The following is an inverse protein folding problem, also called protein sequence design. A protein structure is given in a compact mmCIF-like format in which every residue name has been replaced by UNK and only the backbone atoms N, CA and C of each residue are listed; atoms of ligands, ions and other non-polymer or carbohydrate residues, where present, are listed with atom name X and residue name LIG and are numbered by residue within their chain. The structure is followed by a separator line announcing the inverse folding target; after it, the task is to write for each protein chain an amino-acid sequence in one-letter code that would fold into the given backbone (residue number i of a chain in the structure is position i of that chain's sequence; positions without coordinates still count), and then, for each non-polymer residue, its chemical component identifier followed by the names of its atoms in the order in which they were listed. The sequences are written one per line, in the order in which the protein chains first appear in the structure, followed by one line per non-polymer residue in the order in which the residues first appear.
data_IF_686035939013
#
_entry.id   IF_686035939013
#
_cell.length_a   1.000
_cell.length_b   1.000
_cell.length_c   1.000
_cell.angle_alpha   90.00
_cell.angle_beta   90.00
_cell.angle_gamma   90.00
#
_symmetry.space_group_name_H-M   'P 1'
#
loop_
_entity.id
_entity.type
_entity.pdbx_description
1 polymer ?
#
# COMPACT_ATOMS: atom_id res chain seq x y z
N UNK A 1 -75.23 -10.31 -5.55
CA UNK A 1 -74.59 -10.31 -4.77
C UNK A 1 -73.20 -9.72 -4.79
N UNK A 2 -73.05 -8.82 -3.01
CA UNK A 2 -71.80 -8.16 -3.26
C UNK A 2 -70.86 -8.71 -2.22
N UNK A 3 -69.60 -8.75 -2.75
CA UNK A 3 -68.78 -9.06 -1.68
C UNK A 3 -68.27 -7.93 -1.70
N UNK A 4 -68.22 -7.11 -0.58
CA UNK A 4 -67.01 -6.03 -0.34
C UNK A 4 -66.15 -6.65 0.63
N UNK A 5 -64.66 -6.93 -0.26
CA UNK A 5 -63.59 -7.33 0.51
C UNK A 5 -62.71 -5.71 1.03
N UNK A 6 -62.81 -5.28 2.24
CA UNK A 6 -62.26 -4.44 2.84
C UNK A 6 -60.74 -5.03 3.32
N UNK A 7 -59.77 -4.55 3.13
CA UNK A 7 -59.07 -4.88 3.77
C UNK A 7 -58.13 -3.74 4.48
N UNK A 8 -58.08 -4.21 5.59
CA UNK A 8 -57.96 -3.94 7.08
C UNK A 8 -56.68 -3.80 7.09
N UNK A 9 -55.86 -2.86 6.52
CA UNK A 9 -54.70 -2.25 7.14
C UNK A 9 -54.23 -1.66 8.16
N UNK A 10 -53.85 -2.55 9.27
CA UNK A 10 -53.13 -2.26 10.35
C UNK A 10 -52.00 -1.19 10.37
N UNK A 11 -52.14 -0.36 10.92
CA UNK A 11 -50.94 0.63 10.96
C UNK A 11 -50.37 0.68 12.12
N UNK A 12 -50.72 -0.22 13.15
CA UNK A 12 -50.14 -0.37 14.44
C UNK A 12 -48.64 -1.17 14.27
N UNK A 13 -48.21 -1.70 13.34
CA UNK A 13 -47.14 -2.40 13.01
C UNK A 13 -45.84 -1.62 12.47
N UNK A 14 -46.17 -0.76 11.49
CA UNK A 14 -45.12 -0.11 11.49
C UNK A 14 -44.39 1.09 12.34
N UNK A 15 -45.17 1.51 13.09
CA UNK A 15 -44.50 2.00 14.04
C UNK A 15 -43.82 1.47 15.28
N UNK A 16 -44.58 -0.16 15.46
CA UNK A 16 -43.47 -0.72 16.39
C UNK A 16 -41.86 -1.44 15.65
N UNK A 17 -41.79 -1.77 14.66
CA UNK A 17 -40.69 -1.79 13.78
C UNK A 17 -39.66 -0.65 13.80
N UNK A 18 -40.24 0.46 13.53
CA UNK A 18 -39.69 1.89 13.52
C UNK A 18 -38.53 1.78 14.92
N UNK A 19 -39.61 1.68 15.77
CA UNK A 19 -38.83 1.98 17.32
C UNK A 19 -38.57 1.00 17.73
N UNK A 20 -38.44 0.04 17.31
CA UNK A 20 -37.21 -1.04 17.67
C UNK A 20 -35.80 -1.10 16.40
N UNK A 21 -36.14 -0.28 15.50
CA UNK A 21 -35.19 0.02 14.77
C UNK A 21 -34.35 0.90 15.39
N UNK A 22 -34.49 2.00 16.29
CA UNK A 22 -33.81 3.64 16.68
C UNK A 22 -33.03 2.88 17.39
N UNK A 23 -32.29 1.83 17.73
CA UNK A 23 -31.71 1.37 18.61
C UNK A 23 -30.20 0.92 17.88
N UNK A 24 -30.71 1.12 16.73
CA UNK A 24 -29.29 0.33 15.86
C UNK A 24 -29.05 1.58 15.01
N UNK A 25 -30.07 2.48 15.01
CA UNK A 25 -29.56 4.03 13.88
C UNK A 25 -27.93 4.62 14.80
N UNK A 26 -27.32 4.84 14.04
CA UNK A 26 -26.13 5.54 14.77
C UNK A 26 -26.08 6.93 14.60
N UNK A 27 -27.21 7.11 16.20
CA UNK A 27 -27.51 8.27 16.48
C UNK A 27 -26.37 9.10 17.11
N UNK A 28 -25.83 10.27 17.55
CA UNK A 28 -24.58 10.58 18.42
C UNK A 28 -25.37 10.06 20.20
N UNK A 29 -26.24 9.81 20.31
CA UNK A 29 -26.65 9.23 21.43
C UNK A 29 -26.54 7.73 21.91
N UNK A 30 -26.40 7.03 20.47
CA UNK A 30 -25.91 5.57 20.64
C UNK A 30 -24.78 5.34 20.30
N UNK A 31 -23.63 6.35 19.27
CA UNK A 31 -22.51 6.47 19.50
C UNK A 31 -21.68 7.09 21.07
N UNK A 32 -22.51 7.83 21.71
CA UNK A 32 -21.83 8.15 22.73
C UNK A 32 -22.02 7.00 23.91
N UNK A 33 -23.12 6.56 23.84
CA UNK A 33 -23.21 5.10 24.67
C UNK A 33 -22.94 4.07 24.26
N UNK A 34 -22.26 3.65 23.41
CA UNK A 34 -21.13 2.60 22.43
C UNK A 34 -19.54 3.34 23.63
N UNK A 35 -19.57 4.61 22.91
CA UNK A 35 -18.24 4.56 23.68
C UNK A 35 -17.98 4.64 24.91
N UNK A 36 -19.00 5.24 25.72
CA UNK A 36 -19.60 4.99 27.28
C UNK A 36 -19.03 3.37 27.84
N UNK A 37 -19.72 2.68 27.24
CA UNK A 37 -19.43 0.92 27.18
C UNK A 37 -18.30 0.63 27.23
N UNK A 38 -17.19 0.91 26.30
CA UNK A 38 -16.15 0.83 25.84
C UNK A 38 -15.49 1.22 26.74
N UNK A 39 -15.27 2.32 27.45
CA UNK A 39 -14.65 3.20 28.52
C UNK A 39 -14.80 2.53 29.85
N UNK A 40 -15.76 1.64 30.04
CA UNK A 40 -16.13 0.90 31.51
C UNK A 40 -14.80 -0.31 31.01
N UNK A 41 -14.61 -0.57 30.06
CA UNK A 41 -13.74 -1.98 30.39
C UNK A 41 -12.05 -1.40 31.53
N UNK A 42 -12.38 -1.95 32.54
CA UNK A 42 -11.24 -1.72 33.31
C UNK A 42 -10.00 -2.20 32.38
N UNK A 43 -8.82 -1.20 32.38
CA UNK A 43 -7.40 -1.56 32.05
C UNK A 43 -6.97 -2.59 32.97
N UNK A 44 -6.78 -3.72 32.73
CA UNK A 44 -5.69 -4.94 33.25
C UNK A 44 -4.73 -4.50 32.56
N UNK A 45 -3.36 -4.48 33.35
CA UNK A 45 -2.08 -4.13 32.80
C UNK A 45 -1.66 -5.16 32.14
N UNK A 46 -2.47 -4.62 30.70
CA UNK A 46 -1.35 -5.35 29.64
C UNK A 46 -0.27 -5.06 29.50
N UNK A 47 0.96 -5.98 29.35
CA UNK A 47 2.28 -5.75 29.05
C UNK A 47 2.46 -4.66 27.74
N UNK A 48 3.85 -3.98 27.93
CA UNK A 48 4.42 -3.21 27.18
C UNK A 48 4.30 -4.08 25.24
N UNK A 49 4.37 -5.40 25.73
CA UNK A 49 4.32 -5.97 24.71
C UNK A 49 2.79 -6.57 23.59
N UNK A 50 1.92 -6.12 24.39
CA UNK A 50 0.27 -6.41 23.84
C UNK A 50 0.15 -4.96 23.09
N UNK A 51 0.49 -4.16 23.51
CA UNK A 51 0.57 -2.77 23.01
C UNK A 51 1.30 -2.38 21.61
N UNK A 52 2.86 -2.91 21.58
CA UNK A 52 2.82 -2.94 20.18
C UNK A 52 2.71 -4.17 19.44
N UNK A 53 1.93 -5.12 20.08
CA UNK A 53 1.56 -6.44 19.01
C UNK A 53 0.13 -5.57 18.73
N UNK A 54 -0.63 -4.40 19.09
CA UNK A 54 -2.01 -3.94 18.95
C UNK A 54 -1.91 -2.39 17.94
N UNK A 55 -0.89 -2.06 18.12
CA UNK A 55 0.01 -0.91 17.56
C UNK A 55 0.00 -1.55 15.73
N UNK A 56 0.64 -2.54 15.84
CA UNK A 56 1.22 -3.92 14.50
C UNK A 56 0.15 -4.09 14.17
N UNK A 57 -0.98 -4.35 14.66
CA UNK A 57 -2.54 -4.68 14.39
C UNK A 57 -3.12 -4.01 13.74
N UNK A 58 -2.92 -2.41 14.13
CA UNK A 58 -3.81 -1.45 13.63
C UNK A 58 -3.96 -0.86 12.51
N UNK A 59 -1.98 -1.11 11.94
CA UNK A 59 -1.32 -0.86 10.68
C UNK A 59 -1.72 -1.78 9.84
N UNK A 60 -2.04 -3.19 10.25
CA UNK A 60 -2.55 -3.92 9.16
C UNK A 60 -3.75 -3.82 8.97
N UNK A 61 -4.82 -3.63 9.42
CA UNK A 61 -5.99 -3.19 8.98
C UNK A 61 -6.54 -2.37 7.84
N UNK A 62 -5.56 -1.26 7.37
CA UNK A 62 -5.22 -0.22 6.19
C UNK A 62 -4.39 -0.79 4.95
N UNK A 63 -4.04 -1.99 4.96
CA UNK A 63 -3.24 -2.93 4.04
C UNK A 63 -3.85 -3.77 3.37
N UNK A 64 -4.31 -3.21 2.22
CA UNK A 64 -5.08 -4.63 1.38
C UNK A 64 -3.78 -5.40 0.42
N UNK A 65 -4.10 -6.53 0.62
CA UNK A 65 -3.24 -7.68 0.30
C UNK A 65 -4.15 -8.23 -0.99
N UNK A 66 -3.76 -8.08 -2.17
CA UNK A 66 -4.36 -8.92 -3.52
C UNK A 66 -3.96 -10.46 -3.43
N UNK A 67 -4.75 -11.17 -3.42
CA UNK A 67 -4.40 -13.16 -3.38
C UNK A 67 -3.52 -13.20 -4.47
N UNK A 68 -3.62 -12.68 -5.65
CA UNK A 68 -2.84 -13.27 -6.79
C UNK A 68 -2.15 -13.35 -6.88
N UNK A 69 -0.67 -13.92 -7.26
CA UNK A 69 0.09 -14.53 -7.60
C UNK A 69 1.27 -13.03 -7.78
N UNK A 70 0.52 -12.48 -8.70
CA UNK A 70 1.16 -11.04 -9.21
C UNK A 70 0.54 -9.89 -8.39
N UNK A 71 1.26 -9.88 -7.15
CA UNK A 71 0.17 -8.86 -6.24
C UNK A 71 0.68 -7.37 -6.77
N UNK A 72 1.44 -7.34 -7.26
CA UNK A 72 2.11 -5.73 -7.80
C UNK A 72 1.09 -5.52 -8.73
N UNK A 73 0.84 -6.46 -9.82
CA UNK A 73 0.04 -5.98 -10.76
C UNK A 73 -1.40 -5.45 -10.65
N UNK A 74 -1.57 -6.62 -9.42
CA UNK A 74 -2.95 -6.17 -8.51
C UNK A 74 -3.05 -4.98 -8.10
N UNK A 75 -2.10 -4.69 -7.17
CA UNK A 75 -2.02 -3.33 -6.71
C UNK A 75 -2.17 -1.84 -7.81
N UNK A 76 -1.61 -2.16 -8.69
CA UNK A 76 -1.61 -1.31 -9.79
C UNK A 76 -3.25 -1.72 -10.64
N UNK A 77 -3.70 -2.51 -10.65
CA UNK A 77 -5.25 -2.50 -11.14
C UNK A 77 -5.86 -1.93 -10.18
N UNK A 78 -6.27 -2.14 -8.69
CA UNK A 78 -6.82 -1.32 -7.61
C UNK A 78 -6.11 0.49 -7.43
N UNK A 79 -5.27 0.66 -8.26
CA UNK A 79 -5.08 1.89 -8.04
C UNK A 79 -5.78 2.70 -8.77
N UNK A 80 -6.05 1.97 -9.99
CA UNK A 80 -6.56 2.46 -11.15
C UNK A 80 -8.07 2.19 -11.27
N UNK A 81 -8.84 1.63 -11.07
CA UNK A 81 -10.24 0.90 -10.77
C UNK A 81 -10.34 1.12 -9.44
N UNK A 82 -10.28 1.10 -8.55
CA UNK A 82 -11.16 1.06 -7.09
C UNK A 82 -10.72 -0.38 -6.55
N UNK A 83 -10.74 -0.41 -5.14
CA UNK A 83 -10.63 -1.64 -4.47
C UNK A 83 -11.71 -2.50 -5.15
N UNK A 84 -13.29 -1.73 -4.67
CA UNK A 84 -14.85 -2.47 -5.52
C UNK A 84 -14.49 -3.12 -6.41
N UNK A 85 -13.72 -2.77 -7.36
CA UNK A 85 -13.51 -2.89 -8.78
C UNK A 85 -13.08 -4.42 -9.11
N UNK A 86 -11.68 -4.10 -7.68
CA UNK A 86 -10.97 -5.82 -7.99
C UNK A 86 -11.89 -7.11 -7.34
N UNK A 87 -12.76 -6.73 -6.19
CA UNK A 87 -13.38 -7.47 -5.28
C UNK A 87 -14.26 -7.66 -6.12
N UNK A 88 -15.19 -7.00 -7.02
CA UNK A 88 -16.05 -7.61 -8.49
C UNK A 88 -15.58 -8.79 -9.08
N UNK A 89 -14.39 -8.75 -9.15
CA UNK A 89 -13.96 -9.35 -10.38
C UNK A 89 -14.06 -11.13 -9.68
N UNK A 90 -15.11 -11.73 -10.27
CA UNK A 90 -15.31 -13.29 -10.27
C UNK A 90 -14.45 -14.10 -10.57
N UNK A 91 -14.37 -15.35 -10.10
CA UNK A 91 -12.94 -16.52 -9.90
C UNK A 91 -11.71 -16.32 -11.68
N UNK A 92 -12.02 -15.61 -12.56
CA UNK A 92 -11.56 -15.32 -13.89
C UNK A 92 -10.33 -14.67 -14.00
N UNK A 93 -9.67 -13.87 -12.91
CA UNK A 93 -8.77 -12.65 -12.47
C UNK A 93 -7.38 -13.09 -13.22
N UNK A 94 -6.60 -14.50 -13.58
CA UNK A 94 -5.45 -15.01 -14.46
C UNK A 94 -6.06 -14.32 -16.08
N UNK A 95 -7.44 -14.76 -16.71
CA UNK A 95 -7.85 -14.37 -17.86
C UNK A 95 -7.38 -12.30 -18.17
N UNK A 96 -8.02 -11.92 -16.80
CA UNK A 96 -8.47 -10.86 -16.95
C UNK A 96 -7.18 -9.90 -16.67
N UNK A 97 -5.64 -10.85 -15.99
CA UNK A 97 -5.03 -10.16 -15.49
C UNK A 97 -3.55 -10.29 -16.98
N UNK A 98 -4.11 -11.14 -18.07
CA UNK A 98 -3.08 -11.74 -18.88
C UNK A 98 -3.40 -11.03 -20.02
N UNK A 99 -5.01 -10.20 -20.36
CA UNK A 99 -5.54 -9.37 -21.20
C UNK A 99 -5.51 -8.16 -20.99
N UNK A 100 -4.81 -7.38 -19.79
CA UNK A 100 -4.87 -6.47 -19.52
C UNK A 100 -2.92 -6.41 -19.55
N UNK A 101 -2.42 -7.31 -19.08
CA UNK A 101 -0.94 -7.28 -19.38
C UNK A 101 -0.62 -7.30 -20.96
N UNK A 102 -1.46 -7.57 -21.88
CA UNK A 102 -1.22 -7.33 -23.10
C UNK A 102 -1.52 -6.38 -23.84
N UNK A 103 -2.70 -5.38 -23.41
CA UNK A 103 -3.31 -4.15 -23.79
C UNK A 103 -1.88 -3.27 -23.11
N UNK A 104 -1.50 -3.54 -22.23
CA UNK A 104 -0.07 -2.64 -21.60
C UNK A 104 0.83 -2.67 -22.60
N UNK A 105 1.21 -3.95 -23.03
CA UNK A 105 2.69 -4.21 -23.65
C UNK A 105 2.25 -3.28 -24.92
N UNK A 106 1.29 -2.90 -25.67
CA UNK A 106 0.56 -2.41 -27.03
C UNK A 106 0.67 -0.99 -26.20
N UNK A 107 0.05 -0.58 -25.34
CA UNK A 107 0.09 1.16 -25.22
C UNK A 107 1.53 1.40 -24.67
N UNK A 108 2.25 0.30 -23.87
CA UNK A 108 3.96 1.11 -24.25
C UNK A 108 4.82 1.03 -25.43
N UNK A 109 4.46 0.23 -26.05
CA UNK A 109 5.18 0.63 -27.82
C UNK A 109 3.95 1.87 -28.24
N UNK A 110 2.94 2.13 -28.16
CA UNK A 110 2.87 3.62 -28.85
C UNK A 110 3.63 4.38 -27.79
N UNK A 111 3.30 4.69 -26.40
CA UNK A 111 4.48 5.85 -25.25
C UNK A 111 5.94 5.64 -25.61
N UNK A 112 6.03 5.11 -26.25
CA UNK A 112 7.67 4.90 -26.15
C UNK A 112 8.48 5.91 -26.01
N UNK A 113 7.76 7.23 -25.91
CA UNK A 113 8.66 8.49 -25.95
C UNK A 113 8.64 8.81 -24.19
N UNK A 114 7.47 8.87 -23.43
CA UNK A 114 7.27 8.77 -21.89
C UNK A 114 8.40 7.71 -21.84
N UNK A 115 8.48 6.85 -21.73
CA UNK A 115 8.90 5.47 -21.75
C UNK A 115 10.34 5.62 -21.36
N UNK A 116 11.28 6.30 -22.44
CA UNK A 116 12.35 6.98 -22.35
C UNK A 116 12.98 8.21 -21.33
N UNK A 117 11.92 8.82 -21.45
CA UNK A 117 11.59 10.07 -20.44
C UNK A 117 12.50 9.42 -19.06
N UNK A 118 11.47 8.63 -18.15
CA UNK A 118 11.61 8.00 -16.84
C UNK A 118 13.01 6.95 -16.97
N UNK A 119 13.12 6.51 -17.77
CA UNK A 119 14.72 5.47 -18.10
C UNK A 119 14.24 4.30 -16.76
N UNK A 120 12.85 3.82 -16.44
CA UNK A 120 13.35 2.78 -15.14
C UNK A 120 13.52 1.28 -15.91
N UNK A 121 13.36 1.46 -17.41
CA UNK A 121 13.98 0.06 -18.24
C UNK A 121 13.84 0.06 -19.48
N UNK A 122 14.08 -0.62 -20.22
CA UNK A 122 14.49 -0.96 -21.56
C UNK A 122 13.20 -1.54 -21.66
N UNK A 123 12.37 -1.11 -23.16
CA UNK A 123 11.64 -1.34 -23.75
C UNK A 123 10.72 -2.75 -24.24
N UNK A 124 12.25 -3.14 -24.36
CA UNK A 124 12.12 -4.91 -24.41
C UNK A 124 12.43 -5.60 -23.58
N UNK A 125 12.63 -4.82 -22.26
CA UNK A 125 12.36 -5.56 -20.46
C UNK A 125 10.98 -5.59 -19.99
N UNK A 126 10.57 -4.29 -20.22
CA UNK A 126 8.89 -3.87 -20.38
C UNK A 126 8.11 -4.92 -20.40
N UNK A 127 7.94 -4.70 -21.99
CA UNK A 127 7.04 -5.73 -22.76
C UNK A 127 7.49 -7.17 -22.85
N UNK A 128 8.77 -7.98 -22.55
CA UNK A 128 9.04 -8.94 -21.77
C UNK A 128 8.25 -9.19 -20.15
N UNK A 129 8.64 -8.85 -19.55
CA UNK A 129 8.12 -8.93 -18.47
C UNK A 129 6.45 -9.05 -18.10
N UNK A 130 6.06 -8.11 -18.89
CA UNK A 130 4.63 -8.05 -18.79
C UNK A 130 3.85 -9.49 -20.34
N UNK A 131 4.71 -10.06 -21.00
CA UNK A 131 4.12 -10.70 -21.60
C UNK A 131 4.65 -12.34 -21.06
N UNK A 132 5.42 -12.35 -20.56
CA UNK A 132 6.23 -13.51 -19.89
C UNK A 132 6.18 -13.92 -18.83
N UNK A 133 6.47 -13.06 -18.05
CA UNK A 133 6.58 -13.35 -16.68
C UNK A 133 5.46 -13.15 -15.81
N UNK A 134 5.54 -14.57 -14.84
CA UNK A 134 4.12 -14.32 -13.52
C UNK A 134 4.12 -13.37 -13.10
N UNK A 135 4.91 -12.64 -12.59
CA UNK A 135 5.08 -11.26 -12.05
C UNK A 135 5.91 -10.26 -12.64
N UNK A 136 5.18 -8.88 -12.55
CA UNK A 136 5.95 -7.75 -12.57
C UNK A 136 6.88 -7.34 -12.04
N UNK A 137 8.04 -6.65 -12.32
CA UNK A 137 8.83 -5.99 -11.67
C UNK A 137 8.37 -4.44 -11.47
N UNK A 138 9.21 -3.74 -10.79
CA UNK A 138 9.08 -2.88 -9.72
C UNK A 138 9.51 -1.53 -11.19
N UNK A 139 10.27 -1.88 -12.25
CA UNK A 139 10.58 -1.09 -13.32
C UNK A 139 9.26 -1.32 -13.97
N UNK A 140 8.78 -2.19 -14.04
CA UNK A 140 7.19 -2.09 -15.37
C UNK A 140 6.23 -1.64 -14.49
N UNK A 141 6.01 -1.97 -13.03
CA UNK A 141 4.77 -0.91 -12.72
C UNK A 141 4.94 0.24 -12.77
N UNK A 142 6.26 1.14 -12.20
CA UNK A 142 5.92 2.43 -12.28
C UNK A 142 6.16 2.80 -13.67
N UNK A 143 6.05 1.91 -14.92
CA UNK A 143 6.18 2.38 -15.83
C UNK A 143 4.54 2.00 -16.36
N UNK A 144 3.99 1.32 -15.82
CA UNK A 144 2.25 1.38 -15.78
C UNK A 144 1.89 2.51 -15.44
N UNK A 145 2.39 2.99 -13.85
CA UNK A 145 1.87 4.37 -13.40
C UNK A 145 1.80 5.55 -14.04
N UNK A 146 3.22 5.22 -14.88
CA UNK A 146 3.19 6.64 -16.08
C UNK A 146 2.38 6.97 -17.17
N UNK A 147 1.93 5.44 -17.44
CA UNK A 147 1.07 5.33 -18.51
C UNK A 147 -0.58 5.90 -18.04
N UNK A 148 -1.10 5.62 -16.54
CA UNK A 148 -1.94 6.03 -16.61
C UNK A 148 -1.88 7.34 -15.49
N UNK A 149 -0.87 7.76 -15.46
CA UNK A 149 -0.72 9.35 -15.06
C UNK A 149 -0.80 9.10 -13.31
N UNK A 150 -0.59 8.01 -12.80
CA UNK A 150 -1.12 7.63 -11.30
C UNK A 150 0.83 8.18 -10.18
N UNK A 151 0.10 8.62 -9.51
CA UNK A 151 1.37 9.15 -8.10
C UNK A 151 1.18 8.04 -7.37
N UNK A 152 2.44 7.43 -7.00
CA UNK A 152 2.58 6.70 -6.26
C UNK A 152 3.85 6.87 -5.30
N UNK A 153 3.57 6.02 -4.08
CA UNK A 153 4.72 5.81 -3.08
C UNK A 153 5.22 4.29 -3.00
N UNK A 154 6.14 3.87 -3.32
CA UNK A 154 6.59 2.61 -3.18
C UNK A 154 7.73 2.72 -1.46
N UNK A 155 6.86 1.82 -0.52
CA UNK A 155 7.50 1.44 0.79
C UNK A 155 8.41 0.60 0.53
N UNK A 156 9.57 -0.33 1.08
CA UNK A 156 10.20 -1.23 1.39
C UNK A 156 11.00 -1.47 2.87
N UNK A 157 10.53 -1.47 3.92
CA UNK A 157 11.18 -1.58 4.90
C UNK A 157 10.89 -0.52 5.59
N UNK A 158 12.38 0.53 5.68
CA UNK A 158 12.10 1.74 6.20
C UNK A 158 13.00 2.85 5.02
N UNK A 159 12.31 2.55 3.83
CA UNK A 159 12.38 3.41 2.15
C UNK A 159 11.27 3.20 1.92
N UNK A 160 11.07 4.33 1.46
CA UNK A 160 10.21 5.14 0.14
C UNK A 160 11.23 5.60 -0.92
N UNK A 161 10.47 5.19 -2.32
CA UNK A 161 10.48 5.76 -3.30
C UNK A 161 9.32 6.30 -3.92
N UNK A 162 9.13 7.75 -4.40
CA UNK A 162 7.91 8.70 -4.63
C UNK A 162 8.17 9.07 -6.16
N UNK A 163 7.35 8.50 -6.90
CA UNK A 163 6.64 9.20 -8.16
C UNK A 163 5.82 9.98 -8.31
N UNK A 164 5.65 11.38 -8.97
CA UNK A 164 4.89 12.11 -9.05
C UNK A 164 4.76 12.20 -10.39
N UNK A 165 3.51 12.20 -10.92
CA UNK A 165 3.10 12.53 -11.95
C UNK A 165 2.28 13.61 -13.07
N UNK A 166 1.21 13.82 -11.32
CA UNK A 166 0.74 14.81 -11.68
C UNK A 166 0.17 15.66 -10.11
N UNK A 167 -0.25 16.94 -10.37
CA UNK A 167 -0.15 17.79 -9.12
C UNK A 167 -2.03 17.40 -8.09
N UNK A 168 -2.14 16.24 -8.86
CA UNK A 168 -3.59 15.54 -7.99
C UNK A 168 -3.12 15.58 -6.34
N UNK A 169 -3.89 15.64 -5.91
CA UNK A 169 -3.59 15.05 -4.12
C UNK A 169 -4.09 13.65 -4.22
N UNK A 170 -4.70 12.91 -4.96
CA UNK A 170 -4.33 11.43 -5.02
C UNK A 170 -3.22 10.79 -5.08
N UNK A 171 -2.69 9.61 -3.82
CA UNK A 171 -1.45 9.58 -3.82
C UNK A 171 -1.88 8.01 -3.26
N UNK A 172 -1.38 6.94 -4.11
CA UNK A 172 -1.35 5.87 -3.58
C UNK A 172 -0.02 5.41 -3.14
N UNK A 173 0.09 4.02 -2.46
CA UNK A 173 0.55 3.46 -1.52
C UNK A 173 1.20 2.32 -1.73
N UNK A 174 2.00 1.54 -2.16
CA UNK A 174 2.16 0.05 -2.16
C UNK A 174 3.27 -0.57 -1.54
N UNK A 175 3.10 -1.08 -0.78
CA UNK A 175 3.93 -1.76 0.45
C UNK A 175 4.57 -2.76 -0.04
N UNK A 176 5.91 -2.91 -0.20
CA UNK A 176 6.94 -4.20 -0.43
C UNK A 176 6.90 -4.53 0.37
N UNK A 177 6.30 -6.28 0.57
CA UNK A 177 5.90 -6.91 1.98
C UNK A 177 7.22 -8.13 1.81
N UNK A 178 7.55 -9.03 2.74
CA UNK A 178 7.92 -9.96 2.38
C UNK A 178 8.15 -10.87 1.63
N UNK A 179 8.89 -11.97 0.85
CA UNK A 179 8.50 -13.05 -0.63
C UNK A 179 8.17 -12.31 -1.52
N UNK A 180 8.39 -11.51 -2.07
CA UNK A 180 7.56 -10.64 -3.39
C UNK A 180 6.17 -10.74 -3.14
N UNK A 181 5.29 -10.83 -2.34
CA UNK A 181 4.15 -10.32 -2.16
C UNK A 181 4.19 -8.59 -2.00
N UNK A 182 2.99 -7.67 -2.25
CA UNK A 182 2.55 -6.54 -2.09
C UNK A 182 1.34 -5.68 -1.41
N UNK A 183 1.42 -4.88 -0.89
CA UNK A 183 0.33 -4.51 -0.60
C UNK A 183 -0.41 -3.34 -0.75
N UNK A 184 -1.38 -2.85 -0.95
CA UNK A 184 -2.09 -1.32 -1.45
C UNK A 184 -2.84 -0.85 0.06
N UNK A 185 -2.61 0.26 0.08
CA UNK A 185 -2.96 1.15 1.27
C UNK A 185 -3.24 2.43 0.65
N UNK A 186 -4.53 3.48 0.77
CA UNK A 186 -4.29 4.93 0.55
C UNK A 186 -3.94 5.65 1.56
N UNK A 187 -3.29 5.07 2.03
CA UNK A 187 -2.41 6.31 3.57
C UNK A 187 -1.05 6.80 2.89
N UNK A 188 -0.85 7.51 2.92
CA UNK A 188 0.49 8.15 2.95
C UNK A 188 1.79 7.75 3.62
N UNK A 189 2.86 7.21 3.79
CA UNK A 189 3.28 7.13 4.39
C UNK A 189 4.33 7.81 5.49
N UNK A 190 4.71 7.55 6.51
CA UNK A 190 5.15 8.59 7.07
C UNK A 190 6.82 9.27 6.51
N UNK A 191 7.10 10.14 5.93
CA UNK A 191 7.91 10.67 5.02
C UNK A 191 9.16 10.58 6.06
N UNK A 192 9.31 11.13 7.34
CA UNK A 192 10.21 11.76 8.14
C UNK A 192 10.68 10.66 9.10
N UNK A 193 10.11 9.36 8.55
CA UNK A 193 10.79 7.99 9.69
C UNK A 193 11.64 7.01 8.99
N UNK A 194 11.00 7.77 7.04
CA UNK A 194 11.60 6.64 5.94
C UNK A 194 12.74 7.61 5.75
N UNK A 195 13.66 6.65 5.28
CA UNK A 195 14.67 7.18 4.27
C UNK A 195 13.94 7.12 2.51
N UNK A 196 14.58 8.44 1.79
CA UNK A 196 14.07 8.62 0.51
C UNK A 196 14.56 8.04 -0.42
N UNK A 197 14.81 7.19 -1.63
CA UNK A 197 15.55 6.61 -2.79
C UNK A 197 15.13 7.19 -4.08
N UNK A 198 16.23 7.73 -4.43
CA UNK A 198 15.97 9.03 -5.36
C UNK A 198 15.74 7.74 -6.80
N UNK A 199 16.82 6.90 -6.51
CA UNK A 199 16.71 5.81 -7.91
C UNK A 199 16.50 4.33 -7.22
N UNK A 200 15.59 4.37 -8.24
CA UNK A 200 15.20 2.27 -7.66
C UNK A 200 16.27 1.62 -8.50
N UNK A 201 16.53 1.66 -9.30
CA UNK A 201 17.83 0.80 -9.86
C UNK A 201 19.36 1.21 -9.29
N UNK A 202 19.53 2.34 -8.70
CA UNK A 202 20.70 3.02 -7.59
C UNK A 202 19.98 3.56 -6.13
N UNK A 203 19.62 2.53 -5.15
CA UNK A 203 19.14 3.32 -4.34
C UNK A 203 20.30 4.25 -3.65
N UNK A 204 21.90 3.86 -4.00
CA UNK A 204 22.91 4.48 -3.24
C UNK A 204 23.74 5.23 -4.34
N UNK A 205 24.41 6.53 -4.18
CA UNK A 205 24.77 6.89 -5.15
C UNK A 205 26.05 6.48 -4.25
N UNK A 206 27.30 7.00 -5.23
CA UNK A 206 28.94 6.39 -4.91
C UNK A 206 29.29 6.73 -3.47
N UNK A 207 30.11 5.70 -2.95
CA UNK A 207 30.89 6.20 -1.28
C UNK A 207 31.36 7.58 -0.96
N UNK A 208 31.62 8.03 -2.20
CA UNK A 208 32.42 9.29 -2.62
C UNK A 208 31.54 10.39 -2.25
N UNK A 209 30.10 10.44 -2.79
CA UNK A 209 29.62 11.11 -2.74
C UNK A 209 28.74 11.56 -1.35
N UNK A 210 28.96 10.62 -0.32
CA UNK A 210 28.89 10.73 1.31
C UNK A 210 29.69 11.34 1.83
N UNK A 211 29.41 11.98 2.66
CA UNK A 211 30.03 12.62 4.05
C UNK A 211 29.88 11.21 5.70
N UNK A 212 30.80 10.98 6.26
CA UNK A 212 30.61 10.42 7.48
C UNK A 212 29.36 10.68 8.05
N UNK A 213 29.02 11.91 8.21
CA UNK A 213 27.69 12.16 9.13
C UNK A 213 26.77 12.51 8.30
N UNK A 214 26.62 12.22 7.12
CA UNK A 214 25.26 11.73 6.19
C UNK A 214 25.09 10.08 6.32
N UNK A 215 26.28 9.50 6.14
CA UNK A 215 25.79 8.04 6.36
C UNK A 215 25.30 7.74 8.14
N UNK A 216 25.85 8.18 8.81
CA UNK A 216 25.14 7.99 10.35
C UNK A 216 23.96 8.48 10.37
N UNK A 217 23.45 9.61 9.76
CA UNK A 217 22.12 9.89 9.31
C UNK A 217 21.19 9.01 9.06
N UNK A 218 21.68 8.20 7.74
CA UNK A 218 21.09 7.38 7.22
C UNK A 218 21.21 6.23 8.05
N UNK A 219 21.82 5.54 9.12
CA UNK A 219 21.56 4.80 9.56
C UNK A 219 21.05 4.60 10.69
N UNK A 220 20.71 5.90 11.47
CA UNK A 220 19.79 6.10 12.00
C UNK A 220 18.08 6.09 12.11
N UNK A 221 18.05 6.91 10.53
CA UNK A 221 16.74 6.32 9.86
C UNK A 221 16.08 5.01 9.49
N UNK A 222 17.59 4.37 9.26
CA UNK A 222 16.97 2.85 8.50
C UNK A 222 17.54 2.04 10.44
N UNK A 223 17.90 2.45 11.24
CA UNK A 223 18.20 1.78 12.69
C UNK A 223 18.96 0.49 12.35
N UNK A 224 19.86 0.97 11.43
CA UNK A 224 21.38 -0.15 11.71
C UNK A 224 22.33 0.27 12.61
N UNK A 225 22.72 -0.76 13.17
CA UNK A 225 24.12 -0.32 14.58
C UNK A 225 25.21 0.25 13.68
N UNK A 226 25.26 1.75 14.79
CA UNK A 226 26.67 2.76 14.42
C UNK A 226 28.10 1.76 14.48
N UNK A 227 27.77 0.99 15.75
CA UNK A 227 29.24 0.40 16.05
C UNK A 227 28.89 -1.49 15.25
N UNK A 228 30.24 -1.37 15.07
CA UNK A 228 30.70 -2.65 14.78
C UNK A 228 30.47 -3.77 16.17
N UNK A 229 29.67 -4.77 15.62
CA UNK A 229 29.63 -6.06 17.12
C UNK A 229 30.99 -6.82 17.19
N UNK A 230 31.69 -7.07 16.52
CA UNK A 230 33.01 -7.51 17.17
C UNK A 230 34.60 -6.88 17.63
N UNK A 231 34.29 -5.31 17.65
CA UNK A 231 35.35 -4.56 18.08
C UNK A 231 35.22 -3.52 19.00
N UNK A 232 33.45 -3.32 19.04
CA UNK A 232 32.66 -2.53 19.81
C UNK A 232 33.23 -1.28 19.44
N UNK A 233 33.65 -0.91 18.72
CA UNK A 233 34.39 0.67 18.00
C UNK A 233 33.14 1.17 16.92
N UNK A 234 32.93 2.44 16.83
CA UNK A 234 32.07 3.38 15.63
C UNK A 234 32.74 2.21 14.20
N UNK A 235 31.53 1.92 13.15
CA UNK A 235 31.88 1.81 12.46
C UNK A 235 32.86 3.08 11.17
N UNK A 236 33.37 2.07 10.28
CA UNK A 236 34.15 3.33 9.20
C UNK A 236 33.07 3.79 8.10
N UNK A 237 33.47 4.66 7.64
CA UNK A 237 32.95 4.96 6.18
C UNK A 237 32.31 4.22 5.50
N UNK A 238 33.02 3.50 4.88
CA UNK A 238 33.31 2.23 4.33
C UNK A 238 32.44 0.98 4.83
N UNK A 239 32.53 0.52 6.40
CA UNK A 239 31.88 -0.15 6.89
C UNK A 239 30.03 0.05 7.36
N UNK A 240 29.67 1.50 7.13
CA UNK A 240 28.60 1.87 7.57
C UNK A 240 28.05 2.14 6.11
N UNK A 241 28.48 2.24 4.86
CA UNK A 241 28.07 2.49 3.76
C UNK A 241 27.70 0.79 2.88
N UNK A 242 29.01 0.10 3.29
CA UNK A 242 28.08 -1.41 3.09
C UNK A 242 26.95 -1.96 4.05
N UNK A 243 26.61 -1.41 5.26
CA UNK A 243 25.60 -1.74 5.50
C UNK A 243 24.51 -1.25 5.27
N UNK A 244 24.49 0.04 4.86
CA UNK A 244 23.15 0.54 4.90
C UNK A 244 22.99 -0.29 2.93
N UNK A 245 24.54 -0.32 2.35
CA UNK A 245 24.22 -1.29 0.57
C UNK A 245 23.57 -2.76 0.57
N UNK A 246 23.52 -3.65 2.24
CA UNK A 246 23.16 -4.36 2.49
C UNK A 246 21.62 -4.63 3.16
N UNK A 247 21.17 -3.94 3.71
CA UNK A 247 19.62 -3.14 3.88
C UNK A 247 18.82 -2.92 3.12
N UNK A 248 19.27 -2.50 1.95
CA UNK A 248 18.25 -1.53 0.64
C UNK A 248 18.25 -2.58 -0.27
#
# INVERSE_FOLDING_TARGET
MNYNNTMNHNPIVYNDVCSQLQDYILTDATMNHATKLCLNIRPESRSNKQQQLQLQASVKRDLFEPREKDSLFWCFYIMKNGQTAYEMLEHRNFVVEKKLKIEYVERIRNEKQQMKLHKFATLTHLESNLANDDRIDIPTFLSLCVIENLNVNIVKKRTYFELLMNDGTEMHTVHCLDNHTHGYSDLVPDKLTLFKVDNIAKPLKSIASYKVNELIIICEQLKITLTNDKTCKNKTKNELYESIAQYL
#
